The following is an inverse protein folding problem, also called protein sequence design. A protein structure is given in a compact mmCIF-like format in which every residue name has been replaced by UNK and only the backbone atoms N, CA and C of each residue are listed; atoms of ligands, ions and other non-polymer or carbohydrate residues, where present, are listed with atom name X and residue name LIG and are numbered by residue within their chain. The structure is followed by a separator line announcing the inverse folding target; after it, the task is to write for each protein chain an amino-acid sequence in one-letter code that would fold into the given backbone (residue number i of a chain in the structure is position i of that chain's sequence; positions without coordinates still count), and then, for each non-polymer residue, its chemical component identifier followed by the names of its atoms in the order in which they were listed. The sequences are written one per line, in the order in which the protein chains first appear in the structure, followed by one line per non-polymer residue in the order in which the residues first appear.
data_IF_063876093312
#
_entry.id   IF_063876093312
#
_cell.length_a   1.000
_cell.length_b   1.000
_cell.length_c   1.000
_cell.angle_alpha   90.00
_cell.angle_beta   90.00
_cell.angle_gamma   90.00
#
_symmetry.space_group_name_H-M   'P 1'
#
loop_
_entity.id
_entity.type
_entity.pdbx_description
1 polymer ?
#
# COMPACT_ATOMS: atom_id res chain seq x y z
N UNK A 1 7.07 -6.02 9.24
CA UNK A 1 6.97 -6.07 8.13
C UNK A 1 8.29 -5.50 7.16
N UNK A 2 9.66 -5.41 7.17
CA UNK A 2 10.32 -4.88 5.77
C UNK A 2 9.88 -4.91 4.86
N UNK A 3 9.47 -3.82 3.81
CA UNK A 3 9.77 -3.90 2.50
C UNK A 3 10.28 -3.65 1.55
N UNK A 4 10.59 -4.28 0.93
CA UNK A 4 12.09 -4.27 0.32
C UNK A 4 11.75 -4.10 -1.48
N UNK A 5 12.54 -3.24 -1.84
CA UNK A 5 12.12 -2.83 -3.19
C UNK A 5 12.40 -4.29 -4.19
N UNK A 6 11.16 -4.25 -4.90
CA UNK A 6 11.26 -5.62 -6.43
C UNK A 6 12.70 -5.36 -7.77
N UNK A 7 13.85 -5.38 -7.19
CA UNK A 7 14.55 -5.06 -8.26
C UNK A 7 14.69 -6.56 -8.82
N UNK A 8 14.68 -6.66 -9.90
CA UNK A 8 14.39 -8.16 -10.66
C UNK A 8 15.62 -8.81 -10.60
N UNK A 9 16.26 -9.03 -9.55
CA UNK A 9 17.56 -9.64 -9.25
C UNK A 9 17.63 -10.44 -7.79
N UNK A 10 16.26 -10.85 -7.42
CA UNK A 10 16.79 -12.00 -6.05
C UNK A 10 17.07 -13.12 -6.64
N UNK A 11 18.42 -13.56 -6.26
CA UNK A 11 18.91 -14.64 -6.47
C UNK A 11 18.14 -15.82 -5.63
N UNK A 12 18.03 -17.16 -6.34
CA UNK A 12 17.38 -18.14 -5.51
C UNK A 12 18.13 -18.57 -4.20
N UNK A 13 19.27 -18.28 -4.25
CA UNK A 13 19.87 -18.33 -2.73
C UNK A 13 18.99 -17.22 -1.76
N UNK A 14 19.15 -16.12 -2.26
CA UNK A 14 18.20 -14.69 -1.34
C UNK A 14 16.60 -15.76 -1.11
N UNK A 15 16.07 -16.28 -1.86
CA UNK A 15 15.15 -16.47 -1.86
C UNK A 15 15.08 -17.99 -0.40
N UNK A 16 15.73 -18.58 -0.32
CA UNK A 16 16.37 -19.97 0.33
C UNK A 16 17.02 -19.11 2.13
N UNK A 17 17.68 -18.25 1.77
CA UNK A 17 17.50 -17.80 3.63
C UNK A 17 16.02 -17.14 3.85
N UNK A 18 15.49 -16.45 3.01
CA UNK A 18 14.33 -15.88 3.36
C UNK A 18 13.61 -16.79 3.77
N UNK A 19 13.30 -18.09 3.80
CA UNK A 19 12.70 -19.44 4.15
C UNK A 19 12.88 -19.69 4.78
N UNK A 20 14.55 -20.05 5.30
CA UNK A 20 15.32 -20.35 6.43
C UNK A 20 14.96 -19.44 7.78
N UNK A 21 15.14 -18.13 7.77
CA UNK A 21 14.27 -17.22 8.55
C UNK A 21 13.24 -17.24 8.75
N UNK A 22 12.26 -17.76 8.32
CA UNK A 22 10.65 -17.60 7.95
C UNK A 22 10.39 -16.00 7.99
N UNK A 23 10.48 -15.40 7.16
CA UNK A 23 10.13 -13.91 7.27
C UNK A 23 9.20 -14.35 5.94
N UNK A 24 8.07 -13.23 5.95
CA UNK A 24 7.01 -13.38 5.43
C UNK A 24 7.28 -12.00 4.41
N UNK A 25 7.44 -11.90 3.47
CA UNK A 25 7.65 -11.16 2.67
C UNK A 25 5.94 -10.42 1.46
N UNK A 26 6.11 -8.92 2.13
CA UNK A 26 5.20 -8.57 1.67
C UNK A 26 5.54 -8.50 0.11
N UNK A 27 4.12 -8.67 -0.50
CA UNK A 27 4.26 -8.42 -2.57
C UNK A 27 4.06 -6.55 -2.47
N UNK A 28 5.13 -6.42 -3.18
CA UNK A 28 5.64 -5.07 -2.91
C UNK A 28 5.46 -4.75 -4.78
N UNK A 29 4.78 -3.73 -5.19
CA UNK A 29 4.55 -3.57 -6.29
C UNK A 29 5.35 -3.19 -7.54
N UNK A 30 6.22 -3.16 -8.68
CA UNK A 30 6.97 -2.65 -9.30
C UNK A 30 6.98 -1.28 -9.21
N UNK A 31 8.40 -0.71 -9.14
CA UNK A 31 8.68 0.70 -9.09
C UNK A 31 7.39 1.43 -8.52
N UNK A 32 7.51 1.60 -7.11
CA UNK A 32 6.32 1.95 -6.42
C UNK A 32 6.99 2.78 -4.87
N UNK A 33 7.73 3.69 -5.03
CA UNK A 33 8.60 4.09 -4.45
C UNK A 33 7.96 4.73 -2.82
N UNK A 34 6.19 5.29 -3.58
CA UNK A 34 5.33 5.82 -2.32
C UNK A 34 5.24 4.91 -1.31
N UNK A 35 5.69 3.39 -1.25
CA UNK A 35 5.05 2.40 -0.56
C UNK A 35 6.56 1.66 0.24
N UNK A 36 7.69 2.36 -0.23
CA UNK A 36 9.01 2.01 0.89
C UNK A 36 9.01 2.56 1.64
N UNK A 37 9.13 2.94 3.33
CA UNK A 37 8.93 3.28 4.14
C UNK A 37 10.71 4.28 4.25
N UNK A 38 11.80 3.52 3.47
CA UNK A 38 12.72 4.20 3.10
C UNK A 38 12.60 5.29 2.60
N UNK A 39 11.84 5.37 1.48
CA UNK A 39 12.47 6.21 0.39
C UNK A 39 11.18 7.50 0.84
N UNK A 40 9.99 7.40 1.56
CA UNK A 40 9.53 8.79 1.81
C UNK A 40 9.79 9.69 3.24
N UNK A 41 10.52 8.27 4.28
CA UNK A 41 10.49 8.94 5.61
C UNK A 41 12.28 8.81 6.04
N UNK A 42 12.86 7.49 6.11
CA UNK A 42 13.93 7.48 6.20
C UNK A 42 15.48 8.12 4.85
N UNK A 43 15.16 8.42 4.20
CA UNK A 43 16.06 8.71 3.28
C UNK A 43 15.72 10.44 2.65
N UNK A 44 14.38 10.38 2.96
CA UNK A 44 13.83 11.73 3.35
C UNK A 44 14.92 12.60 3.94
N UNK A 45 14.72 12.19 5.74
CA UNK A 45 15.43 12.78 6.72
C UNK A 45 16.66 12.88 6.62
N UNK A 46 17.68 11.47 6.09
CA UNK A 46 18.73 11.43 5.68
C UNK A 46 19.41 12.83 4.66
N UNK A 47 18.13 12.80 3.75
CA UNK A 47 18.82 13.61 2.58
C UNK A 47 19.06 15.35 3.50
N UNK A 48 17.91 15.78 4.35
CA UNK A 48 17.96 16.69 4.69
C UNK A 48 19.34 17.19 5.30
N UNK A 49 19.29 16.10 6.26
CA UNK A 49 20.59 16.20 7.22
C UNK A 49 21.86 16.23 6.50
N UNK A 50 22.03 15.83 5.64
CA UNK A 50 23.44 15.57 4.41
C UNK A 50 23.42 17.09 3.68
N UNK A 51 22.10 17.67 3.85
CA UNK A 51 22.51 19.20 2.99
C UNK A 51 23.40 20.57 3.93
N UNK A 52 23.16 19.96 5.22
CA UNK A 52 24.40 20.57 6.00
C UNK A 52 25.36 20.40 6.71
N UNK A 53 26.17 19.17 5.96
CA UNK A 53 27.18 18.46 6.44
C UNK A 53 27.75 18.01 4.91
N UNK A 54 29.57 18.49 5.22
CA UNK A 54 30.23 17.89 4.24
C UNK A 54 31.60 17.20 5.21
N UNK A 55 31.76 15.83 4.85
CA UNK A 55 32.55 14.51 4.94
C UNK A 55 33.87 14.56 4.15
N UNK A 56 34.93 14.62 4.64
CA UNK A 56 36.18 14.49 3.85
C UNK A 56 36.53 12.60 3.91
N UNK A 57 36.25 12.09 4.77
CA UNK A 57 36.27 10.79 5.13
C UNK A 57 35.43 9.85 5.33
N UNK A 58 35.28 8.62 4.42
CA UNK A 58 34.57 7.62 4.44
C UNK A 58 34.05 7.06 6.13
N UNK A 59 34.98 7.14 7.15
CA UNK A 59 35.28 6.90 8.06
C UNK A 59 34.22 7.70 8.86
N UNK A 60 34.45 8.41 8.80
CA UNK A 60 33.94 10.32 9.69
C UNK A 60 32.19 9.97 8.99
N UNK A 61 32.19 9.77 7.54
CA UNK A 61 30.77 9.67 7.24
C UNK A 61 29.73 8.56 7.75
N UNK A 62 30.65 7.17 7.86
CA UNK A 62 29.90 6.12 8.17
C UNK A 62 29.44 6.39 9.88
N UNK A 63 30.34 6.78 10.70
CA UNK A 63 30.20 6.96 11.93
C UNK A 63 29.16 7.91 11.94
N UNK A 64 28.82 9.16 11.13
CA UNK A 64 27.97 10.53 11.33
C UNK A 64 26.20 9.50 11.03
N UNK A 65 26.81 9.25 9.68
CA UNK A 65 25.44 8.42 10.16
C UNK A 65 24.91 7.22 10.88
N UNK A 66 25.64 6.87 10.86
CA UNK A 66 25.32 5.62 12.38
C UNK A 66 24.95 6.45 13.77
N UNK A 67 25.31 7.45 13.86
CA UNK A 67 25.03 8.03 14.98
C UNK A 67 23.89 8.73 15.10
N UNK A 68 23.59 9.92 13.93
CA UNK A 68 22.03 10.53 13.49
C UNK A 68 21.38 9.65 13.39
N UNK A 69 21.06 8.01 12.87
CA UNK A 69 20.23 6.79 12.47
C UNK A 69 20.15 6.41 13.82
N UNK A 70 20.90 6.50 14.80
CA UNK A 70 20.94 6.17 16.18
C UNK A 70 20.15 6.87 16.84
N UNK A 71 20.15 7.97 16.47
CA UNK A 71 19.81 9.24 17.66
C UNK A 71 18.33 9.58 17.43
N UNK A 72 17.88 8.78 15.76
CA UNK A 72 16.48 9.14 15.81
C UNK A 72 15.43 8.81 16.72
N UNK A 73 14.32 9.14 16.87
CA UNK A 73 13.34 8.77 17.82
C UNK A 73 12.53 7.22 17.96
N UNK A 74 12.07 6.57 18.47
CA UNK A 74 11.04 5.24 18.68
C UNK A 74 9.80 6.42 17.60
N UNK A 75 9.86 7.43 17.61
CA UNK A 75 8.36 7.82 17.25
C UNK A 75 8.61 8.37 15.78
N UNK A 76 9.59 8.58 15.21
CA UNK A 76 10.01 8.76 14.04
C UNK A 76 9.67 7.42 13.03
N UNK A 77 10.22 6.42 13.42
CA UNK A 77 10.23 5.35 13.12
C UNK A 77 8.42 4.77 12.89
N UNK A 78 7.37 4.98 14.19
CA UNK A 78 6.37 4.74 14.12
C UNK A 78 5.64 5.51 13.10
N UNK A 79 5.84 6.67 13.11
CA UNK A 79 5.16 7.44 12.14
C UNK A 79 5.47 6.83 10.85
N UNK A 80 6.37 6.93 10.65
CA UNK A 80 7.04 6.74 8.90
C UNK A 80 6.15 4.91 8.88
N UNK A 81 6.25 3.92 9.58
CA UNK A 81 5.17 2.64 9.55
C UNK A 81 3.45 3.36 9.41
N UNK A 82 3.14 4.12 10.47
CA UNK A 82 1.82 5.02 10.10
C UNK A 82 1.33 5.26 8.75
N UNK A 83 2.68 6.25 8.31
CA UNK A 83 2.13 6.69 7.32
C UNK A 83 1.91 6.07 6.08
N UNK A 84 2.62 4.78 5.97
CA UNK A 84 2.61 3.57 4.95
C UNK A 84 1.18 2.59 5.00
N UNK A 85 0.76 2.56 6.11
CA UNK A 85 -0.07 1.83 6.54
C UNK A 85 -1.60 3.00 5.70
N UNK A 86 -1.49 3.96 6.16
CA UNK A 86 -2.29 5.01 5.25
C UNK A 86 -2.87 5.53 4.28
N UNK A 87 -1.24 5.16 3.08
CA UNK A 87 -1.28 5.49 1.75
C UNK A 87 -1.76 4.17 1.38
N UNK A 88 -1.36 2.92 2.01
CA UNK A 88 -2.08 1.74 1.21
C UNK A 88 -3.43 1.69 1.76
N UNK A 89 -4.13 2.10 2.68
CA UNK A 89 -5.67 2.17 2.89
C UNK A 89 -6.23 3.01 2.27
N UNK A 90 -5.30 4.45 1.48
CA UNK A 90 -6.03 5.59 0.65
C UNK A 90 -6.17 4.88 -1.00
N UNK A 91 -5.11 3.82 -1.28
CA UNK A 91 -5.22 2.88 -2.53
C UNK A 91 -6.47 2.39 -2.57
N UNK A 92 -6.60 1.68 -1.28
CA UNK A 92 -7.72 0.38 -1.47
C UNK A 92 -8.80 1.07 -1.33
N UNK A 93 -9.27 2.30 -0.67
CA UNK A 93 -10.73 2.68 -1.09
C UNK A 93 -10.75 3.61 -2.66
N UNK A 94 -9.91 4.05 -3.39
CA UNK A 94 -9.82 4.39 -4.51
C UNK A 94 -10.29 3.27 -5.48
N UNK A 95 -9.43 2.24 -5.17
CA UNK A 95 -10.06 1.16 -5.79
C UNK A 95 -11.20 0.51 -5.56
N UNK A 96 -11.72 0.39 -4.98
CA UNK A 96 -13.06 0.03 -4.21
C UNK A 96 -14.44 0.94 -4.57
N UNK A 97 -13.71 2.35 -4.88
CA UNK A 97 -14.19 3.25 -5.17
C UNK A 97 -14.21 3.02 -7.09
N UNK A 98 -13.72 2.91 -7.77
CA UNK A 98 -14.02 2.80 -9.02
C UNK A 98 -14.51 1.50 -9.31
N UNK A 99 -14.34 0.30 -8.39
CA UNK A 99 -15.19 -1.24 -8.72
C UNK A 99 -16.76 -0.70 -8.47
N UNK A 100 -17.00 0.13 -7.73
CA UNK A 100 -18.82 0.44 -6.95
C UNK A 100 -18.88 0.90 -8.15
N UNK A 101 -18.37 2.02 -8.71
CA UNK A 101 -18.54 3.27 -10.33
C UNK A 101 -18.96 2.31 -11.24
N UNK A 102 -18.18 1.55 -11.64
CA UNK A 102 -18.23 0.56 -12.66
C UNK A 102 -19.05 -0.61 -13.33
N UNK A 103 -19.22 -1.17 -11.72
CA UNK A 103 -20.74 -1.89 -11.55
C UNK A 103 -21.70 -1.22 -11.28
N UNK A 104 -21.68 0.08 -10.53
CA UNK A 104 -23.23 0.93 -11.08
C UNK A 104 -23.05 1.19 -12.59
N UNK A 105 -22.57 1.20 -13.04
CA UNK A 105 -22.58 1.32 -14.69
C UNK A 105 -22.85 0.34 -15.24
N UNK A 106 -22.41 -1.02 -15.17
CA UNK A 106 -23.14 -2.12 -15.78
C UNK A 106 -24.26 -2.39 -15.29
N UNK A 107 -25.03 -2.11 -14.16
CA UNK A 107 -26.18 -2.41 -13.44
C UNK A 107 -26.92 -1.40 -14.18
N UNK A 108 -26.86 -0.30 -14.41
CA UNK A 108 -27.63 1.20 -14.88
C UNK A 108 -27.91 0.68 -16.39
N UNK A 109 -26.51 0.22 -16.90
CA UNK A 109 -26.89 -0.27 -18.79
C UNK A 109 -28.15 -1.62 -18.90
N UNK A 110 -28.17 -2.95 -17.63
CA UNK A 110 -28.85 -3.91 -17.71
C UNK A 110 -29.99 -3.49 -17.57
N UNK A 111 -30.57 -2.68 -16.73
CA UNK A 111 -31.44 -1.87 -16.28
C UNK A 111 -32.93 -1.13 -17.74
N UNK A 112 -31.56 0.08 -18.05
CA UNK A 112 -31.74 0.31 -19.70
C UNK A 112 -32.25 -0.56 -20.63
N UNK A 113 -31.50 -1.65 -20.90
CA UNK A 113 -31.76 -2.47 -22.12
C UNK A 113 -33.12 -3.53 -21.55
N UNK A 114 -33.06 -3.67 -20.50
CA UNK A 114 -34.23 -4.54 -20.06
C UNK A 114 -35.78 -3.32 -19.97
N UNK A 115 -35.38 -2.04 -19.87
CA UNK A 115 -36.76 -0.92 -19.84
C UNK A 115 -36.92 -0.95 -21.58
N UNK A 116 -36.36 -1.16 -22.60
CA UNK A 116 -36.21 -0.86 -23.52
C UNK A 116 -37.26 -2.41 -24.70
N UNK A 117 -36.27 -3.56 -23.78
CA UNK A 117 -37.07 -4.69 -24.25
C UNK A 117 -38.51 -4.93 -23.71
N UNK A 118 -39.23 -4.21 -22.80
CA UNK A 118 -39.98 -4.89 -21.92
C UNK A 118 -41.29 -3.53 -22.04
N UNK A 119 -40.83 -2.68 -22.84
CA UNK A 119 -41.70 -1.74 -22.91
C UNK A 119 -43.01 -1.11 -22.20
N UNK A 120 -42.91 -0.50 -21.15
CA UNK A 120 -43.21 0.54 -20.42
C UNK A 120 -44.21 -0.35 -19.22
N UNK A 121 -43.98 -1.53 -19.00
CA UNK A 121 -44.84 -2.40 -17.97
C UNK A 121 -44.29 -1.67 -16.33
N UNK A 122 -45.63 -1.18 -15.23
CA UNK A 122 -44.40 -0.70 -14.06
C UNK A 122 -44.70 -1.90 -13.30
N UNK A 123 -43.78 -2.79 -13.46
CA UNK A 123 -43.14 -4.07 -12.26
C UNK A 123 -42.40 -2.97 -11.38
N UNK A 124 -42.61 -3.04 -9.99
CA UNK A 124 -42.36 -2.91 -8.89
C UNK A 124 -40.68 -3.09 -8.83
N UNK A 125 -40.23 -2.35 -9.27
CA UNK A 125 -38.37 -2.32 -9.00
C UNK A 125 -37.78 -3.64 -7.87
N UNK A 126 -38.18 -4.58 -7.95
CA UNK A 126 -36.88 -5.42 -7.07
C UNK A 126 -35.92 -4.89 -7.47
N UNK A 127 -35.37 -3.99 -6.28
CA UNK A 127 -34.33 -3.74 -6.23
C UNK A 127 -33.38 -5.16 -5.71
N UNK A 128 -32.51 -5.16 -6.77
CA UNK A 128 -31.15 -6.41 -6.64
C UNK A 128 -30.55 -5.88 -5.40
N UNK A 129 -30.72 -5.86 -4.12
CA UNK A 129 -30.13 -5.43 -3.08
C UNK A 129 -28.19 -6.58 -3.39
N UNK A 130 -27.36 -5.36 -3.62
CA UNK A 130 -26.24 -6.05 -4.47
C UNK A 130 -25.42 -6.69 -2.57
N UNK A 131 -24.98 -7.71 -2.49
CA UNK A 131 -24.64 -7.99 -1.11
C UNK A 131 -23.04 -7.49 -0.90
N UNK A 132 -23.07 -6.75 -1.94
CA UNK A 132 -21.94 -6.01 -1.42
C UNK A 132 -21.77 -5.26 -0.04
N UNK A 133 -22.61 -4.93 0.65
CA UNK A 133 -22.43 -3.92 1.60
C UNK A 133 -22.04 -4.67 2.80
N UNK A 134 -22.07 -5.95 2.86
CA UNK A 134 -22.36 -6.74 4.25
C UNK A 134 -21.46 -7.43 4.80
N UNK A 135 -20.37 -7.98 4.19
CA UNK A 135 -19.14 -9.12 4.69
C UNK A 135 -18.13 -9.02 4.68
N UNK A 136 -17.57 -7.73 4.49
CA UNK A 136 -15.63 -6.85 5.03
C UNK A 136 -15.50 -6.06 6.05
N UNK A 137 -16.10 -5.86 6.83
CA UNK A 137 -16.11 -5.30 7.75
C UNK A 137 -15.52 -5.68 9.35
N UNK A 138 -15.72 -7.08 9.04
CA UNK A 138 -15.11 -8.45 9.63
C UNK A 138 -14.13 -9.01 9.46
N UNK A 139 -13.33 -9.08 8.21
CA UNK A 139 -12.52 -9.82 7.68
C UNK A 139 -10.95 -9.29 7.71
N UNK A 140 -10.69 -7.74 8.54
CA UNK A 140 -9.72 -7.34 8.54
C UNK A 140 -9.30 -7.17 9.73
N UNK A 141 -9.80 -7.08 10.64
CA UNK A 141 -9.14 -6.97 11.86
C UNK A 141 -8.85 -8.63 12.88
N UNK A 142 -9.20 -9.11 11.91
CA UNK A 142 -8.91 -10.93 12.58
C UNK A 142 -7.44 -11.33 11.54
N UNK A 143 -7.00 -10.49 10.89
CA UNK A 143 -5.09 -11.08 10.87
C UNK A 143 -4.17 -10.30 10.87
N UNK A 144 -4.45 -9.93 12.00
CA UNK A 144 -3.10 -8.88 12.69
C UNK A 144 -2.98 -9.90 14.42
#
# INVERSE_FOLDING_TARGET
MQSYRNRRSYSTSSRYLLEQFKWDMSDHPAYSPDLATSDFNLFLELKNWFEDQSFQKMEELRSNVTAHVTSLTATFFEEGIGNLVYRQQGKWRKRKAKTKKENRKYINKQEKHKSELLGKQPLASIKIRSMCDASEDEAYLSSY
#
